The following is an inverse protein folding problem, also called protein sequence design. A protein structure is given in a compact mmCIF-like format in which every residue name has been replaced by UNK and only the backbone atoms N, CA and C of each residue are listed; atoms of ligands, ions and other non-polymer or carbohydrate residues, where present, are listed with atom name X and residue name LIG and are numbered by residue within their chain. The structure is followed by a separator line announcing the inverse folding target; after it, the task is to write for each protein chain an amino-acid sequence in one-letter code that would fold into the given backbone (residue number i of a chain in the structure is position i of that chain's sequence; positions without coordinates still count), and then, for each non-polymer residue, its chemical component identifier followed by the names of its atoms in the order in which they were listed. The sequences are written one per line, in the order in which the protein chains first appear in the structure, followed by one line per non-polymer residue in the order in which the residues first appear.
data_IF_145029853804
#
_entry.id   IF_145029853804
#
_cell.length_a   1.000
_cell.length_b   1.000
_cell.length_c   1.000
_cell.angle_alpha   90.00
_cell.angle_beta   90.00
_cell.angle_gamma   90.00
#
_symmetry.space_group_name_H-M   'P 1'
#
loop_
_entity.id
_entity.type
_entity.pdbx_description
1 polymer ?
#
# COMPACT_ATOMS: atom_id res chain seq x y z
N UNK A 1 4.08 -19.45 0.01
CA UNK A 1 4.86 -19.65 -1.35
C UNK A 1 6.34 -18.53 -1.08
N UNK A 2 6.94 -18.38 -0.64
CA UNK A 2 8.40 -17.75 -0.76
C UNK A 2 8.55 -17.02 -2.22
N UNK A 3 8.87 -15.86 -2.29
CA UNK A 3 8.86 -15.16 -3.88
C UNK A 3 10.75 -15.85 -4.21
N UNK A 4 10.79 -16.20 -4.80
CA UNK A 4 12.30 -16.64 -5.27
C UNK A 4 12.88 -15.25 -6.19
N UNK A 5 14.40 -14.77 -5.68
CA UNK A 5 15.47 -14.07 -6.00
C UNK A 5 16.36 -14.98 -7.09
N UNK A 6 17.33 -13.89 -7.80
CA UNK A 6 18.12 -14.75 -8.95
C UNK A 6 19.05 -13.98 -9.52
N UNK A 7 18.82 -12.77 -8.84
CA UNK A 7 19.79 -11.29 -9.74
C UNK A 7 20.86 -11.34 -8.46
N UNK A 8 21.83 -10.34 -8.98
CA UNK A 8 22.78 -9.79 -7.83
C UNK A 8 22.08 -9.11 -6.42
N UNK A 9 20.99 -8.89 -7.09
CA UNK A 9 20.65 -8.27 -5.35
C UNK A 9 19.77 -8.82 -4.30
N UNK A 10 19.78 -10.37 -4.82
CA UNK A 10 18.77 -11.61 -4.84
C UNK A 10 18.85 -11.89 -3.01
N UNK A 11 20.29 -11.61 -2.74
CA UNK A 11 20.34 -11.47 -1.01
C UNK A 11 20.17 -10.31 -0.29
N UNK A 12 20.40 -9.75 -0.36
CA UNK A 12 20.13 -8.39 -0.30
C UNK A 12 18.38 -7.53 -0.25
N UNK A 13 18.03 -8.07 -0.89
CA UNK A 13 16.25 -8.17 -1.09
C UNK A 13 15.48 -8.94 -0.18
N UNK A 14 16.02 -10.38 -0.14
CA UNK A 14 15.56 -11.22 0.97
C UNK A 14 15.72 -10.50 2.62
N UNK A 15 17.04 -9.92 2.96
CA UNK A 15 17.41 -9.42 4.04
C UNK A 15 16.53 -8.04 4.36
N UNK A 16 16.38 -7.47 3.32
CA UNK A 16 15.78 -6.62 3.30
C UNK A 16 14.36 -6.49 3.86
N UNK A 17 13.65 -7.75 2.75
CA UNK A 17 12.55 -8.06 3.33
C UNK A 17 12.11 -8.67 4.70
N UNK A 18 12.90 -9.16 4.91
CA UNK A 18 12.92 -10.07 6.70
C UNK A 18 13.04 -8.83 7.60
N UNK A 19 14.08 -7.71 7.80
CA UNK A 19 14.16 -6.69 8.60
C UNK A 19 12.57 -6.07 8.55
N UNK A 20 11.85 -6.03 7.31
CA UNK A 20 10.72 -4.95 7.96
C UNK A 20 9.37 -5.77 8.22
N UNK A 21 9.97 -7.07 7.92
CA UNK A 21 8.51 -8.50 8.28
C UNK A 21 8.44 -8.42 9.84
N UNK A 22 9.98 -8.41 10.34
CA UNK A 22 10.32 -8.65 11.93
C UNK A 22 9.49 -6.95 12.46
N UNK A 23 10.04 -6.00 12.05
CA UNK A 23 9.49 -4.32 12.67
C UNK A 23 7.63 -4.66 12.16
N UNK A 24 7.38 -5.64 11.69
CA UNK A 24 5.61 -6.08 11.64
C UNK A 24 5.00 -5.52 10.16
N UNK A 25 5.91 -4.66 8.97
CA UNK A 25 5.05 -5.34 8.14
C UNK A 25 4.88 -5.89 7.28
N UNK A 26 3.70 -6.40 6.18
CA UNK A 26 3.29 -7.54 5.73
C UNK A 26 4.39 -7.96 4.54
N UNK A 27 4.37 -6.64 3.63
CA UNK A 27 5.55 -6.54 2.38
C UNK A 27 5.09 -7.22 1.48
N UNK A 28 3.73 -7.23 1.27
CA UNK A 28 3.38 -8.45 0.10
C UNK A 28 3.20 -7.59 -1.01
N UNK A 29 3.10 -6.66 -1.42
CA UNK A 29 3.11 -5.74 -2.77
C UNK A 29 4.27 -5.42 -2.79
N UNK A 30 5.33 -5.04 -1.66
CA UNK A 30 6.93 -4.77 -1.93
C UNK A 30 7.74 -5.82 -2.47
N UNK A 31 7.12 -6.87 -2.27
CA UNK A 31 8.15 -8.08 -2.49
C UNK A 31 7.93 -8.66 -4.12
N UNK A 32 6.63 -8.34 -4.16
CA UNK A 32 6.26 -8.48 -6.34
C UNK A 32 7.09 -7.64 -6.64
N UNK A 33 7.03 -5.80 -6.12
CA UNK A 33 8.04 -4.85 -6.75
C UNK A 33 9.32 -5.11 -6.47
N UNK A 34 10.21 -5.79 -5.91
CA UNK A 34 11.20 -5.94 -5.60
C UNK A 34 11.73 -7.22 -6.31
N UNK A 35 11.01 -8.12 -6.53
CA UNK A 35 10.95 -9.52 -7.61
C UNK A 35 10.72 -8.95 -9.00
N UNK A 36 10.08 -7.65 -9.38
CA UNK A 36 10.23 -7.27 -10.73
C UNK A 36 11.55 -6.62 -10.86
N UNK A 37 12.09 -5.46 -10.16
CA UNK A 37 13.23 -4.72 -9.97
C UNK A 37 14.11 -6.26 -10.19
N UNK A 38 14.40 -6.88 -9.40
CA UNK A 38 15.63 -7.51 -9.55
C UNK A 38 15.67 -8.70 -11.09
N UNK A 39 14.12 -8.96 -11.48
CA UNK A 39 14.18 -9.14 -12.91
C UNK A 39 14.77 -7.96 -14.00
N UNK A 40 14.27 -7.21 -13.56
CA UNK A 40 14.85 -6.04 -14.84
C UNK A 40 16.59 -5.62 -14.53
N UNK A 41 17.02 -6.25 -13.30
CA UNK A 41 18.49 -5.60 -12.94
C UNK A 41 19.14 -6.60 -13.79
N UNK A 42 18.40 -7.83 -13.79
CA UNK A 42 19.04 -9.30 -14.64
C UNK A 42 19.11 -8.38 -16.47
N UNK A 43 18.15 -8.20 -16.66
CA UNK A 43 18.19 -8.05 -18.33
C UNK A 43 18.75 -6.74 -18.61
N UNK A 44 19.18 -6.00 -17.31
CA UNK A 44 20.41 -4.91 -18.08
C UNK A 44 21.47 -5.09 -17.36
N UNK A 45 21.96 -6.54 -17.20
CA UNK A 45 22.98 -7.50 -16.95
C UNK A 45 24.11 -6.53 -15.87
N UNK A 46 23.26 -5.85 -14.96
CA UNK A 46 24.03 -5.29 -13.85
C UNK A 46 24.85 -6.55 -13.01
N UNK A 47 25.86 -5.55 -12.58
CA UNK A 47 27.00 -6.63 -12.17
C UNK A 47 27.43 -5.73 -10.72
N UNK A 48 27.04 -5.12 -10.53
CA UNK A 48 27.65 -4.33 -8.94
C UNK A 48 26.61 -4.00 -8.32
N UNK A 49 26.84 -4.58 -7.18
CA UNK A 49 26.01 -3.93 -6.30
C UNK A 49 25.90 -2.68 -5.54
N UNK A 50 25.06 -1.59 -5.93
CA UNK A 50 24.77 -0.64 -5.81
C UNK A 50 23.60 0.16 -6.61
N UNK A 51 22.60 1.40 -6.58
CA UNK A 51 21.78 1.72 -7.22
C UNK A 51 22.30 2.67 -8.16
N UNK A 52 22.64 2.43 -9.40
CA UNK A 52 23.31 3.69 -9.59
C UNK A 52 22.58 4.62 -10.20
N UNK A 53 22.74 5.94 -10.73
CA UNK A 53 21.74 7.05 -10.94
C UNK A 53 20.84 6.50 -12.35
N UNK A 54 21.51 6.23 -13.38
CA UNK A 54 20.66 5.71 -14.61
C UNK A 54 19.79 4.54 -14.28
N UNK A 55 19.99 3.54 -13.30
CA UNK A 55 19.41 1.98 -12.59
C UNK A 55 18.10 3.01 -12.70
N UNK A 56 18.04 4.10 -11.27
CA UNK A 56 17.21 4.43 -10.54
C UNK A 56 16.24 5.58 -11.91
N UNK A 57 16.78 5.97 -12.51
CA UNK A 57 15.95 7.08 -13.80
C UNK A 57 15.17 5.72 -14.40
N UNK A 58 15.95 4.72 -15.13
CA UNK A 58 15.32 3.86 -15.84
C UNK A 58 14.32 3.25 -15.44
N UNK A 59 14.61 2.88 -14.00
CA UNK A 59 13.30 2.22 -13.15
C UNK A 59 11.75 3.21 -13.04
N UNK A 60 12.73 4.46 -12.52
CA UNK A 60 11.17 5.65 -12.25
C UNK A 60 10.71 5.63 -13.32
N UNK A 61 10.80 5.13 -14.47
CA UNK A 61 10.14 5.88 -15.86
C UNK A 61 8.66 5.21 -15.95
N UNK A 62 7.61 6.14 -16.08
CA UNK A 62 6.41 5.43 -16.75
C UNK A 62 6.45 4.79 -17.41
N UNK A 63 5.89 3.26 -16.87
CA UNK A 63 5.38 2.19 -18.05
C UNK A 63 3.88 2.63 -18.66
N UNK A 64 3.56 2.03 -20.26
CA UNK A 64 2.38 2.11 -20.95
C UNK A 64 1.14 1.70 -19.83
N UNK A 65 1.39 0.84 -19.51
CA UNK A 65 -0.34 0.38 -18.66
C UNK A 65 0.33 0.25 -17.11
N UNK A 66 0.86 1.32 -16.81
CA UNK A 66 0.49 1.94 -15.33
C UNK A 66 0.45 3.26 -14.70
N UNK A 67 -0.34 2.66 -13.54
CA UNK A 67 -0.97 4.33 -12.87
C UNK A 67 -0.13 4.93 -12.13
N UNK A 68 -0.27 6.30 -12.07
CA UNK A 68 0.97 7.47 -11.36
C UNK A 68 1.10 6.29 -9.81
N UNK A 69 -0.01 6.19 -9.68
CA UNK A 69 0.10 5.47 -7.75
C UNK A 69 0.81 4.76 -7.64
N UNK A 70 0.66 3.28 -9.02
CA UNK A 70 1.32 2.20 -9.13
C UNK A 70 3.20 2.55 -9.14
N UNK A 71 3.46 3.42 -10.18
CA UNK A 71 4.61 4.14 -10.41
C UNK A 71 5.44 5.03 -9.26
N UNK A 72 4.51 5.92 -8.36
CA UNK A 72 4.97 6.32 -7.07
C UNK A 72 5.44 5.41 -6.23
N UNK A 73 4.59 4.37 -5.90
CA UNK A 73 4.34 2.82 -4.81
C UNK A 73 6.25 1.79 -5.64
N UNK A 74 6.14 1.79 -7.16
CA UNK A 74 7.41 1.28 -6.88
C UNK A 74 8.47 1.93 -7.40
N UNK A 75 8.41 3.24 -6.91
CA UNK A 75 10.17 3.71 -7.22
C UNK A 75 9.90 4.35 -5.44
N UNK A 76 8.82 4.55 -4.35
CA UNK A 76 9.54 4.56 -3.53
C UNK A 76 9.88 3.46 -2.51
N UNK A 77 9.68 2.22 -3.12
CA UNK A 77 9.85 0.70 -2.44
C UNK A 77 11.48 0.34 -2.63
N UNK A 78 11.78 1.40 -4.36
CA UNK A 78 13.73 1.14 -4.52
C UNK A 78 13.66 2.05 -3.94
N UNK A 79 13.15 2.95 -3.62
CA UNK A 79 13.69 4.32 -2.46
C UNK A 79 14.41 3.72 -1.13
N UNK A 80 13.26 3.01 -0.44
CA UNK A 80 13.58 2.53 0.52
C UNK A 80 14.57 1.04 0.98
N UNK A 81 14.83 0.45 -0.46
CA UNK A 81 15.44 -0.43 -0.40
C UNK A 81 16.82 0.28 -0.87
N UNK A 82 17.36 1.34 -1.28
CA UNK A 82 18.23 2.28 -2.20
C UNK A 82 19.07 2.48 -0.74
N UNK A 83 18.23 3.04 0.07
CA UNK A 83 18.75 3.67 1.67
C UNK A 83 18.95 2.24 2.58
N UNK A 84 18.47 1.12 2.22
CA UNK A 84 19.12 -0.27 2.83
C UNK A 84 20.64 -0.41 2.46
N UNK A 85 20.59 -0.61 0.83
CA UNK A 85 21.71 -0.99 0.54
C UNK A 85 22.71 0.73 1.11
N UNK A 86 22.45 1.81 0.82
CA UNK A 86 23.66 2.69 1.54
C UNK A 86 23.85 2.51 2.81
N UNK A 87 23.23 2.20 4.27
CA UNK A 87 23.21 1.89 5.10
C UNK A 87 24.53 0.46 4.86
N UNK A 88 24.18 -0.55 4.38
CA UNK A 88 24.87 -1.50 4.09
C UNK A 88 26.38 -1.14 3.67
N UNK A 89 26.41 0.10 3.14
CA UNK A 89 28.35 0.61 2.50
C UNK A 89 28.14 -0.08 1.00
N UNK A 90 26.67 0.41 0.46
CA UNK A 90 26.47 0.10 -1.30
C UNK A 90 25.68 1.12 -1.32
N UNK A 91 26.52 2.36 -2.03
CA UNK A 91 26.09 3.65 -2.40
C UNK A 91 25.21 3.54 -3.52
N UNK A 92 23.89 3.98 -2.98
CA UNK A 92 22.49 3.95 -4.10
C UNK A 92 22.28 5.04 -4.29
N UNK A 93 21.31 5.42 -5.33
CA UNK A 93 20.87 6.61 -6.13
C UNK A 93 19.32 6.20 -5.98
N UNK A 94 18.96 7.29 -5.22
CA UNK A 94 17.26 7.10 -5.19
C UNK A 94 16.70 7.93 -6.69
N UNK A 95 15.58 7.38 -6.78
CA UNK A 95 14.29 8.11 -7.98
C UNK A 95 13.83 9.05 -7.55
N UNK A 96 13.21 10.46 -7.77
CA UNK A 96 12.68 11.01 -7.86
C UNK A 96 11.26 10.89 -8.43
N UNK A 97 10.04 10.47 -7.53
CA UNK A 97 9.07 10.65 -8.29
C UNK A 97 7.89 11.13 -7.76
N UNK A 98 6.93 12.15 -8.92
CA UNK A 98 6.18 13.31 -8.13
C UNK A 98 5.05 12.23 -7.50
N UNK A 99 4.52 12.67 -5.60
CA UNK A 99 3.73 12.23 -5.74
C UNK A 99 2.20 12.20 -6.58
N UNK A 100 1.25 11.37 -6.77
CA UNK A 100 0.62 11.01 -7.28
C UNK A 100 -0.91 12.01 -6.97
N UNK A 101 -1.40 12.74 -7.53
CA UNK A 101 -2.80 13.42 -7.29
C UNK A 101 -3.94 12.71 -6.97
N UNK A 102 -4.64 12.88 -5.34
CA UNK A 102 -5.44 12.42 -4.66
C UNK A 102 -6.80 12.80 -5.64
N UNK A 103 -7.43 12.20 -6.72
CA UNK A 103 -8.58 12.35 -7.09
C UNK A 103 -9.95 12.36 -6.63
N UNK A 104 -9.80 11.45 -5.78
CA UNK A 104 -11.00 10.97 -4.85
C UNK A 104 -11.77 12.06 -4.02
N UNK A 105 -12.88 12.01 -3.89
CA UNK A 105 -13.05 12.91 -3.00
C UNK A 105 -14.27 12.38 -2.26
N UNK A 106 -14.22 12.21 -0.94
CA UNK A 106 -15.46 11.35 0.27
C UNK A 106 -16.10 12.02 -0.15
N UNK A 107 -17.25 11.43 -0.13
CA UNK A 107 -18.78 11.72 -0.33
C UNK A 107 -19.61 11.53 0.82
N UNK A 108 -19.82 13.01 1.50
CA UNK A 108 -20.28 13.50 2.91
C UNK A 108 -21.26 13.12 3.43
N UNK A 109 -22.56 12.48 3.75
CA UNK A 109 -23.47 12.45 3.78
C UNK A 109 -24.10 12.99 4.33
N UNK A 110 -25.15 13.51 4.38
CA UNK A 110 -25.85 14.95 5.47
C UNK A 110 -26.57 14.12 6.22
N UNK A 111 -26.77 14.88 7.27
CA UNK A 111 -28.20 14.04 8.43
C UNK A 111 -28.86 13.48 7.99
N UNK A 112 -29.71 13.46 7.21
CA UNK A 112 -31.06 13.31 6.58
C UNK A 112 -30.48 11.88 5.86
N UNK A 113 -29.28 11.71 5.39
CA UNK A 113 -28.84 10.49 4.71
C UNK A 113 -27.97 9.99 5.91
N UNK A 114 -28.04 10.19 6.57
CA UNK A 114 -26.84 9.44 7.60
C UNK A 114 -28.45 8.82 8.60
N UNK A 115 -29.39 9.50 8.71
CA UNK A 115 -30.81 9.21 9.55
C UNK A 115 -31.37 7.53 8.65
N UNK A 116 -31.27 7.73 7.43
CA UNK A 116 -32.37 7.08 6.34
C UNK A 116 -31.21 5.49 6.51
N UNK A 117 -29.81 5.57 6.86
CA UNK A 117 -29.03 4.68 6.67
C UNK A 117 -29.35 3.88 8.00
N UNK A 118 -29.07 4.66 9.09
CA UNK A 118 -29.43 4.22 10.44
C UNK A 118 -30.94 3.11 10.63
N UNK A 119 -31.98 4.18 9.73
CA UNK A 119 -33.28 3.40 10.06
C UNK A 119 -33.81 1.90 9.18
N UNK A 120 -33.45 1.82 8.34
CA UNK A 120 -33.04 1.20 7.12
C UNK A 120 -32.42 0.09 7.76
N UNK A 121 -31.03 0.07 8.92
CA UNK A 121 -30.06 -0.63 9.28
C UNK A 121 -30.56 -1.21 10.69
N UNK A 122 -31.96 -0.41 11.09
CA UNK A 122 -32.78 -1.02 12.36
C UNK A 122 -33.67 -1.79 11.90
N UNK A 123 -33.96 -1.78 10.57
CA UNK A 123 -35.43 -2.54 10.01
C UNK A 123 -34.60 -3.44 9.22
N UNK A 124 -33.72 -4.16 9.39
CA UNK A 124 -32.81 -5.34 9.29
C UNK A 124 -33.60 -6.26 10.13
N UNK A 125 -34.23 -7.26 9.68
CA UNK A 125 -34.70 -8.63 10.28
C UNK A 125 -34.28 -9.62 10.07
N UNK A 126 -32.91 -10.43 11.44
CA UNK A 126 -32.03 -11.25 11.17
C UNK A 126 -33.03 -12.19 11.67
N UNK A 127 -33.83 -13.42 10.50
CA UNK A 127 -34.52 -14.32 11.14
C UNK A 127 -33.97 -15.97 10.42
N UNK A 128 -33.23 -16.70 10.53
CA UNK A 128 -33.13 -17.27 11.94
C UNK A 128 -32.31 -16.07 12.90
N UNK A 129 -32.33 -15.76 13.90
CA UNK A 129 -31.53 -15.26 14.67
C UNK A 129 -29.98 -15.97 15.31
N UNK A 130 -29.20 -15.21 14.24
CA UNK A 130 -28.02 -16.02 14.17
C UNK A 130 -26.83 -15.23 15.05
N UNK A 131 -26.06 -15.79 15.84
CA UNK A 131 -25.05 -14.72 16.75
C UNK A 131 -24.17 -14.53 15.79
N UNK A 132 -23.45 -16.04 14.59
CA UNK A 132 -22.43 -15.47 13.82
C UNK A 132 -22.90 -14.64 12.93
N UNK A 133 -24.19 -14.11 12.83
CA UNK A 133 -24.88 -12.92 11.31
C UNK A 133 -23.97 -11.25 12.02
N UNK A 134 -23.47 -11.24 10.66
CA UNK A 134 -22.90 -9.30 10.85
C UNK A 134 -24.10 -8.54 11.05
N UNK A 135 -25.31 -9.25 10.11
CA UNK A 135 -26.45 -8.55 10.49
C UNK A 135 -26.70 -7.93 11.91
N UNK A 136 -26.63 -8.81 12.43
CA UNK A 136 -27.08 -8.83 14.44
C UNK A 136 -26.46 -7.57 15.05
N UNK A 137 -25.31 -7.49 14.18
CA UNK A 137 -24.15 -6.12 15.11
C UNK A 137 -24.12 -5.26 14.38
N UNK A 138 -24.64 -5.37 12.70
CA UNK A 138 -24.41 -4.20 11.78
C UNK A 138 -25.17 -2.49 12.58
N UNK A 139 -26.25 -2.70 12.70
CA UNK A 139 -26.53 -1.28 13.87
C UNK A 139 -25.94 -0.84 14.57
N UNK A 140 -25.61 -1.42 15.76
CA UNK A 140 -24.44 -0.85 16.60
C UNK A 140 -23.35 -0.59 16.06
N UNK A 141 -22.60 -1.18 15.22
CA UNK A 141 -21.61 -0.92 14.30
C UNK A 141 -21.49 0.73 13.77
N UNK A 142 -22.56 0.40 12.67
CA UNK A 142 -22.92 2.16 12.52
C UNK A 142 -23.24 3.35 12.77
N UNK A 143 -24.03 2.86 14.57
CA UNK A 143 -23.99 4.32 15.41
C UNK A 143 -23.04 4.27 15.52
N UNK A 144 -21.97 3.00 16.19
CA UNK A 144 -20.72 3.62 16.70
C UNK A 144 -19.68 4.37 15.67
N UNK A 145 -19.40 4.40 14.44
CA UNK A 145 -19.06 4.70 12.96
C UNK A 145 -19.65 6.42 13.51
N UNK A 146 -20.94 6.59 12.97
CA UNK A 146 -20.98 7.50 13.14
C UNK A 146 -21.02 8.35 14.83
N UNK A 147 -21.00 7.85 15.57
CA UNK A 147 -20.61 8.35 16.69
C UNK A 147 -19.08 9.39 17.39
N UNK A 148 -18.22 8.33 16.50
CA UNK A 148 -16.91 8.15 16.94
C UNK A 148 -16.20 8.82 15.67
N UNK A 149 -16.72 8.94 14.47
CA UNK A 149 -15.80 9.45 13.41
C UNK A 149 -17.20 10.96 12.67
N UNK A 150 -18.14 10.99 12.57
CA UNK A 150 -18.60 12.04 12.12
C UNK A 150 -19.00 13.40 13.61
N UNK A 151 -18.02 13.91 13.16
CA UNK A 151 -17.88 15.50 13.96
C UNK A 151 -18.15 16.22 12.45
N UNK A 152 -19.40 16.71 12.61
CA UNK A 152 -20.48 17.12 12.08
C UNK A 152 -21.77 17.06 13.21
N UNK A 153 -21.24 17.94 14.49
CA UNK A 153 -22.28 18.61 14.91
C UNK A 153 -22.32 20.13 15.26
N UNK A 154 -22.32 20.93 13.72
CA UNK A 154 -23.09 22.17 14.04
C UNK A 154 -23.77 22.04 14.64
N UNK A 155 -23.66 22.43 16.44
CA UNK A 155 -24.55 22.59 17.12
C UNK A 155 -25.24 24.24 16.67
N UNK A 156 -26.06 24.58 16.45
CA UNK A 156 -26.73 26.05 16.40
C UNK A 156 -27.01 25.76 18.19
#
# INVERSE_FOLDING_TARGET
MAMRFYGTYAEYIKAFIDIKRHCGFKYCTEEKILRLFDDFTIQHKERSIGISKELALAWSKKRENESDAYRYKRSITLNQFALYLSQNGKASARSHVPKPRKTFVPYIYTVSETDKILEICDSLICVPMRIDSVRFVMPALLRFLVCTGGENRGST
#
